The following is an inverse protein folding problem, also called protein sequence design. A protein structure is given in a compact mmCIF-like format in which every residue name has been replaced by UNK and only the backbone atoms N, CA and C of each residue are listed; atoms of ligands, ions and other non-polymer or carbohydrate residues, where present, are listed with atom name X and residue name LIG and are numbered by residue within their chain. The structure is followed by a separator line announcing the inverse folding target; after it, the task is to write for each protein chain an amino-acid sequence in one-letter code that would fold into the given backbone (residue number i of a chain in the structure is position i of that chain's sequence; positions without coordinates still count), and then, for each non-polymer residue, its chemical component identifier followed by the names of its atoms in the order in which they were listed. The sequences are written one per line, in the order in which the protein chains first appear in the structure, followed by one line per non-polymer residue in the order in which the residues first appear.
data_IF_210834343605
#
_entry.id   IF_210834343605
#
_cell.length_a   1.000
_cell.length_b   1.000
_cell.length_c   1.000
_cell.angle_alpha   90.00
_cell.angle_beta   90.00
_cell.angle_gamma   90.00
#
_symmetry.space_group_name_H-M   'P 1'
#
loop_
_entity.id
_entity.type
_entity.pdbx_description
1 polymer ?
#
# COMPACT_ATOMS: atom_id res chain seq x y z
N UNK A 1 -1.32 22.82 -8.01
CA UNK A 1 -2.50 22.93 -6.80
C UNK A 1 -1.66 21.98 -6.01
N UNK A 2 -2.32 22.60 -4.38
CA UNK A 2 -1.68 22.32 -3.33
C UNK A 2 -2.93 22.37 -2.37
N UNK A 3 -2.91 21.12 -1.42
CA UNK A 3 -3.38 20.82 -0.74
C UNK A 3 -2.98 20.55 0.76
N UNK A 4 -3.03 21.42 1.83
CA UNK A 4 -3.06 21.13 2.92
C UNK A 4 -3.61 20.71 3.93
N UNK A 5 -3.60 20.10 4.97
CA UNK A 5 -4.39 20.12 6.12
C UNK A 5 -3.23 20.53 7.64
N UNK A 6 -3.93 20.25 8.65
CA UNK A 6 -3.40 20.89 9.65
C UNK A 6 -2.22 19.27 10.22
N UNK A 7 -1.20 19.72 10.49
CA UNK A 7 -0.74 21.04 11.21
C UNK A 7 0.21 21.88 10.04
N UNK A 8 -0.02 21.65 8.70
CA UNK A 8 0.73 21.80 7.34
C UNK A 8 0.31 23.46 7.49
N UNK A 9 -1.42 23.08 6.89
CA UNK A 9 -2.18 24.82 6.90
C UNK A 9 -1.69 25.87 7.88
N UNK A 10 -1.34 25.60 9.21
CA UNK A 10 -1.31 26.67 9.57
C UNK A 10 0.79 27.12 9.75
N UNK A 11 1.81 26.19 9.70
CA UNK A 11 2.79 25.96 10.01
C UNK A 11 3.09 27.21 8.23
N UNK A 12 2.78 26.39 7.64
CA UNK A 12 2.88 26.97 6.07
C UNK A 12 2.10 28.46 5.62
N UNK A 13 1.07 28.84 6.60
CA UNK A 13 0.39 29.96 6.28
C UNK A 13 1.32 31.07 5.48
N UNK A 14 0.93 30.94 4.37
CA UNK A 14 1.55 32.54 3.84
C UNK A 14 3.39 31.85 2.90
N UNK A 15 3.64 30.81 2.97
CA UNK A 15 4.37 30.42 2.78
C UNK A 15 4.03 29.54 1.25
N UNK A 16 5.44 29.32 0.89
CA UNK A 16 5.41 28.52 -0.41
C UNK A 16 5.68 26.72 0.08
N UNK A 17 4.88 25.97 -0.57
CA UNK A 17 4.99 24.90 0.16
C UNK A 17 6.34 23.88 -0.19
N UNK A 18 6.17 24.41 -2.13
CA UNK A 18 7.28 23.85 -2.63
C UNK A 18 8.69 24.00 -2.10
N UNK A 19 8.93 25.14 -1.42
CA UNK A 19 10.14 26.10 -0.86
C UNK A 19 10.11 25.61 0.42
N UNK A 20 9.04 25.38 1.50
CA UNK A 20 8.66 24.78 2.73
C UNK A 20 9.59 23.25 2.71
N UNK A 21 8.54 22.29 1.37
CA UNK A 21 8.98 20.40 1.55
C UNK A 21 10.72 20.83 1.11
N UNK A 22 11.14 21.28 0.20
CA UNK A 22 13.07 21.10 0.18
C UNK A 22 13.65 21.81 1.86
N UNK A 23 12.93 22.49 2.10
CA UNK A 23 13.80 22.84 3.03
C UNK A 23 13.57 21.59 4.56
N UNK A 24 12.90 20.89 4.85
CA UNK A 24 12.95 19.75 5.45
C UNK A 24 14.10 18.85 5.65
N UNK A 25 14.53 18.63 6.99
CA UNK A 25 15.58 17.80 7.40
C UNK A 25 14.74 16.41 8.40
N UNK A 26 16.05 15.43 8.34
CA UNK A 26 15.05 14.33 8.78
C UNK A 26 16.23 13.15 8.41
N UNK A 27 15.39 11.84 8.62
CA UNK A 27 15.92 10.75 8.11
C UNK A 27 15.46 10.08 6.81
N UNK A 28 16.71 9.94 6.09
CA UNK A 28 16.58 9.64 4.31
C UNK A 28 16.57 8.10 4.00
N UNK A 29 15.12 8.14 3.75
CA UNK A 29 15.56 6.61 2.96
C UNK A 29 15.24 5.94 1.94
N UNK A 30 15.16 7.15 0.97
CA UNK A 30 15.69 6.61 -0.47
C UNK A 30 15.94 8.48 -0.73
N UNK A 31 17.05 8.68 -1.59
CA UNK A 31 17.21 9.88 -2.36
C UNK A 31 18.02 9.59 -3.80
N UNK A 32 17.13 9.77 -5.32
CA UNK A 32 17.58 9.39 -6.47
C UNK A 32 17.13 10.68 -6.97
N UNK A 33 17.87 11.42 -7.96
CA UNK A 33 17.89 12.51 -9.02
C UNK A 33 16.11 13.02 -9.17
N UNK A 34 15.57 12.07 -9.28
CA UNK A 34 13.87 12.70 -9.39
C UNK A 34 13.04 11.95 -8.21
N UNK A 35 13.25 11.79 -7.01
CA UNK A 35 13.01 10.96 -5.76
C UNK A 35 13.53 10.94 -4.47
N UNK A 36 12.62 11.85 -3.70
CA UNK A 36 13.74 12.05 -1.79
C UNK A 36 12.22 11.43 -1.48
N UNK A 37 12.49 10.47 -0.20
CA UNK A 37 11.64 10.17 0.55
C UNK A 37 12.22 10.38 1.98
N UNK A 38 11.67 11.02 3.18
CA UNK A 38 12.39 11.53 4.00
C UNK A 38 11.28 11.45 4.93
N UNK A 39 11.58 11.16 6.35
CA UNK A 39 10.94 10.80 7.89
C UNK A 39 11.16 11.87 8.22
N UNK A 40 10.49 12.85 8.95
CA UNK A 40 10.60 14.30 10.17
C UNK A 40 9.91 14.24 10.63
N UNK A 41 9.88 15.13 11.84
CA UNK A 41 9.18 15.43 13.04
C UNK A 41 8.81 16.75 13.41
N UNK A 42 7.80 16.97 13.21
CA UNK A 42 7.29 18.53 13.50
C UNK A 42 5.69 18.55 14.12
N UNK A 43 6.16 18.96 15.58
CA UNK A 43 5.36 19.36 16.43
C UNK A 43 5.23 18.12 17.50
N UNK A 44 6.09 17.54 17.50
CA UNK A 44 5.96 15.77 18.14
C UNK A 44 5.44 15.05 17.24
N UNK A 45 4.70 14.84 16.41
CA UNK A 45 4.61 14.16 15.40
C UNK A 45 5.46 13.54 13.82
N UNK A 46 5.70 12.73 14.00
CA UNK A 46 6.85 12.13 12.68
C UNK A 46 5.52 11.43 11.76
N UNK A 47 6.36 12.47 10.34
CA UNK A 47 5.54 12.63 9.11
C UNK A 47 6.48 11.79 7.82
N UNK A 48 6.16 11.45 7.06
CA UNK A 48 7.03 10.73 5.29
C UNK A 48 6.85 11.80 4.87
N UNK A 49 7.52 12.83 4.03
CA UNK A 49 7.63 13.53 2.76
C UNK A 49 7.75 12.20 1.22
N UNK A 50 7.26 12.12 0.40
CA UNK A 50 7.54 11.75 -0.68
C UNK A 50 7.71 12.78 -2.02
N UNK A 51 8.92 13.33 -2.07
CA UNK A 51 8.99 14.03 -3.23
C UNK A 51 9.41 13.47 -4.45
N UNK A 52 8.62 14.34 -5.52
CA UNK A 52 9.38 13.61 -7.30
C UNK A 52 9.41 14.89 -7.71
N UNK A 53 10.40 14.66 -8.86
CA UNK A 53 10.87 15.95 -9.39
C UNK A 53 11.11 15.25 -11.56
N UNK A 54 10.36 15.61 -11.91
CA UNK A 54 10.30 15.12 -13.03
C UNK A 54 10.52 13.22 -13.58
N UNK A 55 10.74 12.99 -14.75
CA UNK A 55 10.78 11.24 -15.05
C UNK A 55 11.55 11.48 -16.14
N UNK A 56 12.50 10.86 -16.70
CA UNK A 56 13.49 10.69 -18.00
C UNK A 56 12.35 10.02 -18.92
N UNK A 57 12.48 10.38 -20.08
CA UNK A 57 12.13 10.08 -21.68
C UNK A 57 11.97 8.60 -21.42
N UNK A 58 13.57 8.18 -21.12
CA UNK A 58 13.54 7.00 -21.30
C UNK A 58 12.95 5.88 -20.29
N UNK A 59 12.18 6.34 -18.92
CA UNK A 59 11.66 5.81 -18.85
C UNK A 59 10.04 5.59 -18.60
N UNK A 60 9.41 6.86 -19.39
CA UNK A 60 8.68 6.94 -19.75
C UNK A 60 7.92 6.03 -20.96
N UNK A 61 9.04 6.17 -21.90
CA UNK A 61 9.00 5.07 -22.97
C UNK A 61 9.04 3.50 -23.15
N UNK A 62 10.01 3.08 -21.76
CA UNK A 62 10.26 1.94 -21.42
C UNK A 62 8.70 1.65 -20.85
N UNK A 63 8.18 2.23 -19.83
CA UNK A 63 7.01 1.85 -19.38
C UNK A 63 5.77 1.77 -20.38
N UNK A 64 5.71 2.28 -21.06
CA UNK A 64 4.43 2.20 -22.27
C UNK A 64 5.08 1.43 -22.79
N UNK A 65 6.28 1.28 -23.89
CA UNK A 65 6.46 -0.27 -23.98
C UNK A 65 6.03 -1.37 -23.72
N UNK A 66 6.16 -1.63 -21.97
CA UNK A 66 6.25 -2.65 -21.64
C UNK A 66 4.62 -2.92 -21.04
N UNK A 67 3.49 -1.78 -21.29
CA UNK A 67 2.11 -1.59 -21.34
C UNK A 67 1.71 -1.02 -19.62
N UNK A 68 2.83 -0.49 -19.04
CA UNK A 68 2.78 -0.04 -17.74
C UNK A 68 2.51 1.45 -17.56
N UNK A 69 2.04 2.24 -17.31
CA UNK A 69 1.36 3.45 -17.29
C UNK A 69 2.40 4.12 -16.10
N UNK A 70 3.28 5.25 -16.45
CA UNK A 70 4.31 4.97 -16.18
C UNK A 70 4.09 6.33 -14.24
N UNK A 71 4.46 6.36 -13.39
CA UNK A 71 4.46 7.02 -12.23
C UNK A 71 5.19 8.25 -12.37
N UNK A 72 3.93 9.15 -12.74
CA UNK A 72 4.47 10.61 -13.06
C UNK A 72 4.40 11.40 -11.71
N UNK A 73 4.08 11.18 -10.68
CA UNK A 73 4.11 11.96 -9.45
C UNK A 73 3.40 11.84 -8.13
N UNK A 74 3.15 12.02 -7.54
CA UNK A 74 2.55 11.65 -5.79
C UNK A 74 0.87 11.94 -5.99
N UNK A 75 0.31 11.68 -7.63
CA UNK A 75 -1.32 12.25 -6.82
C UNK A 75 -2.00 10.81 -7.20
N UNK A 76 -1.28 9.55 -7.66
CA UNK A 76 -1.64 8.34 -7.37
C UNK A 76 -1.62 7.82 -5.77
N UNK A 77 -0.71 8.09 -5.42
CA UNK A 77 -0.47 7.46 -3.39
C UNK A 77 -2.08 8.75 -2.99
N UNK A 78 -2.22 9.81 -3.74
CA UNK A 78 -2.87 10.85 -2.86
C UNK A 78 -4.32 10.16 -2.79
N UNK A 79 -4.82 10.21 -4.21
CA UNK A 79 -6.01 9.47 -4.58
C UNK A 79 -6.04 8.62 -4.20
N UNK A 80 -5.00 7.20 -3.83
CA UNK A 80 -5.71 5.88 -3.56
C UNK A 80 -6.13 6.21 -1.86
N UNK A 81 -4.63 6.93 -1.18
CA UNK A 81 -5.74 6.98 0.05
C UNK A 81 -6.53 7.63 0.37
N UNK A 82 -7.37 8.28 -0.12
CA UNK A 82 -8.60 9.43 -0.25
C UNK A 82 -9.74 7.67 -0.55
N UNK A 83 -9.22 7.42 -2.17
CA UNK A 83 -10.27 6.06 -2.40
C UNK A 83 -10.31 4.81 -0.98
N UNK A 84 -9.22 4.39 -0.81
CA UNK A 84 -9.41 3.78 0.64
C UNK A 84 -9.67 3.93 1.69
N UNK A 85 -10.15 5.08 2.11
CA UNK A 85 -10.93 5.93 3.35
C UNK A 85 -12.23 5.98 3.09
N UNK A 86 -12.63 5.95 1.73
CA UNK A 86 -14.11 5.85 1.58
C UNK A 86 -14.40 4.68 1.47
N UNK A 87 -13.72 3.61 1.36
CA UNK A 87 -13.82 2.12 1.26
C UNK A 87 -13.87 1.52 2.97
N UNK A 88 -13.52 2.25 3.70
CA UNK A 88 -13.07 1.97 5.26
C UNK A 88 -11.96 1.19 5.07
N UNK A 89 -11.12 1.23 4.81
CA UNK A 89 -9.64 0.43 4.07
C UNK A 89 -8.54 0.88 5.20
N UNK A 90 -8.05 0.56 6.36
CA UNK A 90 -7.00 1.48 6.97
C UNK A 90 -5.86 1.81 6.05
N UNK A 91 -5.61 3.05 5.89
CA UNK A 91 -4.00 3.26 5.55
C UNK A 91 -3.10 4.36 6.02
N UNK A 92 -2.53 5.01 5.40
CA UNK A 92 -1.43 6.36 6.25
C UNK A 92 -2.96 7.67 5.40
N UNK A 93 -2.50 7.97 6.55
CA UNK A 93 -3.14 9.82 6.28
C UNK A 93 -2.43 10.86 5.83
N UNK A 94 -2.90 11.15 4.85
CA UNK A 94 -2.79 12.55 3.96
C UNK A 94 -2.47 13.56 4.25
N UNK A 95 -1.65 14.01 4.92
CA UNK A 95 -1.46 15.71 5.36
C UNK A 95 -1.09 16.86 4.61
N UNK A 96 -0.29 16.40 3.60
CA UNK A 96 -0.28 17.27 2.69
C UNK A 96 0.11 16.38 1.20
N UNK A 97 -0.44 17.68 0.34
CA UNK A 97 -0.01 17.14 -1.31
C UNK A 97 0.16 18.67 -2.30
N UNK A 98 1.16 18.39 -3.07
CA UNK A 98 1.43 19.36 -4.19
C UNK A 98 1.47 18.82 -5.40
N UNK A 99 1.22 19.25 -6.51
CA UNK A 99 1.52 19.55 -7.85
C UNK A 99 1.75 20.48 -8.46
N UNK A 100 3.05 21.08 -8.88
CA UNK A 100 3.25 21.95 -10.09
C UNK A 100 4.01 21.38 -11.15
N UNK A 101 3.36 21.78 -12.24
CA UNK A 101 3.85 21.80 -14.29
C UNK A 101 2.88 20.88 -14.74
N UNK A 102 2.75 21.02 -15.77
CA UNK A 102 1.79 19.89 -16.43
C UNK A 102 2.59 18.97 -18.10
N UNK A 103 4.03 19.52 -17.87
CA UNK A 103 5.18 18.69 -18.62
C UNK A 103 5.62 17.50 -17.30
N UNK A 104 4.83 15.93 -18.36
CA UNK A 104 5.86 15.25 -17.36
C UNK A 104 7.32 15.19 -16.71
N UNK A 105 8.58 15.66 -17.68
CA UNK A 105 9.54 15.48 -17.67
C UNK A 105 9.78 16.80 -16.88
N UNK A 106 9.19 17.70 -16.24
CA UNK A 106 9.49 18.76 -15.36
C UNK A 106 8.26 18.70 -14.26
N UNK A 107 7.58 18.20 -14.08
CA UNK A 107 6.58 18.38 -12.96
C UNK A 107 7.01 17.86 -11.92
N UNK A 108 6.31 18.96 -10.71
CA UNK A 108 7.33 18.58 -9.42
C UNK A 108 5.69 18.30 -8.34
N UNK A 109 6.05 17.24 -8.07
CA UNK A 109 4.95 17.09 -6.88
C UNK A 109 5.48 16.15 -5.84
N UNK A 110 4.75 16.13 -4.36
CA UNK A 110 5.14 15.76 -3.45
C UNK A 110 3.42 15.32 -2.43
N UNK A 111 3.60 14.45 -1.68
CA UNK A 111 2.50 14.35 -0.60
C UNK A 111 3.57 13.66 0.99
N UNK A 112 2.59 14.50 1.59
CA UNK A 112 3.20 14.35 2.96
C UNK A 112 2.16 13.50 3.79
N UNK A 113 2.67 12.05 4.61
CA UNK A 113 1.63 11.37 5.12
C UNK A 113 1.81 11.32 6.92
N UNK A 114 1.06 11.46 7.47
CA UNK A 114 1.53 11.07 9.22
C UNK A 114 2.01 9.62 9.09
N UNK A 115 2.91 9.71 10.07
CA UNK A 115 3.81 8.18 10.35
C UNK A 115 2.49 7.17 10.68
N UNK A 116 2.61 6.19 10.41
CA UNK A 116 2.11 5.40 11.14
C UNK A 116 3.40 4.06 12.35
N UNK A 117 3.00 4.77 13.70
CA UNK A 117 3.90 4.15 14.58
C UNK A 117 2.97 4.08 16.16
N UNK A 118 3.38 3.44 16.69
CA UNK A 118 4.39 2.35 16.58
C UNK A 118 3.51 1.12 15.53
N UNK A 119 4.23 0.90 14.85
CA UNK A 119 3.78 -0.57 13.56
C UNK A 119 4.91 -1.65 13.77
N UNK A 120 4.29 -2.88 12.64
CA UNK A 120 5.33 -3.72 12.75
C UNK A 120 4.52 -4.24 11.17
N UNK A 121 5.65 -4.74 9.97
CA UNK A 121 5.00 -5.26 9.05
C UNK A 121 5.04 -6.45 9.45
N UNK A 122 3.44 -7.06 8.60
CA UNK A 122 3.15 -8.29 9.03
C UNK A 122 4.25 -9.50 8.22
N UNK A 123 5.18 -9.16 7.85
CA UNK A 123 6.10 -10.02 7.09
C UNK A 123 6.88 -10.15 8.29
N UNK A 124 7.16 -8.81 9.77
CA UNK A 124 8.12 -9.61 10.65
C UNK A 124 7.62 -9.81 11.39
N UNK A 125 6.24 -9.81 11.53
CA UNK A 125 5.53 -10.18 12.93
C UNK A 125 4.95 -11.69 12.31
N UNK A 126 5.50 -11.81 11.26
CA UNK A 126 4.93 -13.07 11.22
C UNK A 126 6.49 -14.74 10.70
N UNK A 127 7.43 -13.69 11.08
CA UNK A 127 8.84 -14.28 10.74
C UNK A 127 8.79 -15.80 10.97
N UNK A 128 8.54 -15.74 12.39
CA UNK A 128 9.03 -17.18 13.46
C UNK A 128 7.47 -18.31 13.56
N UNK A 129 6.31 -17.64 12.73
CA UNK A 129 5.36 -18.55 13.06
C UNK A 129 5.64 -20.30 11.95
N UNK A 130 6.92 -20.14 11.55
CA UNK A 130 6.45 -21.11 10.64
C UNK A 130 7.51 -22.28 11.99
N UNK A 131 8.28 -21.70 12.78
CA UNK A 131 8.65 -22.62 14.13
C UNK A 131 7.74 -22.30 15.45
N UNK A 132 7.64 -21.28 15.27
CA UNK A 132 6.48 -20.77 16.79
C UNK A 132 5.10 -20.40 16.38
N UNK A 133 4.40 -21.10 16.43
CA UNK A 133 2.69 -20.81 15.56
C UNK A 133 2.32 -20.04 16.48
N UNK A 134 1.79 -19.05 16.60
CA UNK A 134 0.76 -18.81 17.48
C UNK A 134 -0.80 -19.46 17.53
N UNK A 135 -1.66 -18.87 18.61
CA UNK A 135 -2.75 -19.33 18.48
C UNK A 135 -3.16 -19.58 17.08
N UNK A 136 -4.10 -20.17 17.11
CA UNK A 136 -5.07 -20.37 15.30
C UNK A 136 -6.17 -19.24 15.54
N UNK A 137 -6.82 -18.95 16.57
CA UNK A 137 -7.70 -18.23 16.24
C UNK A 137 -6.82 -16.44 15.83
N UNK A 138 -5.39 -16.12 16.58
CA UNK A 138 -5.06 -14.89 16.49
C UNK A 138 -4.84 -14.91 14.39
N UNK A 139 -3.80 -16.04 14.38
CA UNK A 139 -3.60 -16.50 12.70
C UNK A 139 -4.80 -16.07 11.84
N UNK A 140 -6.15 -16.90 11.93
CA UNK A 140 -7.26 -16.37 11.34
C UNK A 140 -7.91 -15.34 11.33
N UNK A 141 -7.73 -14.73 12.20
CA UNK A 141 -7.90 -13.22 12.63
C UNK A 141 -7.22 -12.31 12.07
N UNK A 142 -5.83 -12.07 11.30
CA UNK A 142 -5.04 -11.64 10.86
C UNK A 142 -5.19 -12.10 9.13
N UNK A 143 -5.33 -12.91 8.77
CA UNK A 143 -5.50 -13.66 7.28
C UNK A 143 -6.87 -12.79 6.76
N UNK A 144 -8.13 -13.35 8.23
CA UNK A 144 -9.59 -12.67 7.63
C UNK A 144 -9.39 -11.28 7.13
N UNK A 145 -8.61 -10.55 8.01
CA UNK A 145 -8.67 -9.33 8.30
C UNK A 145 -8.06 -8.55 7.04
N UNK A 146 -6.57 -9.05 6.53
CA UNK A 146 -6.13 -9.01 5.22
C UNK A 146 -6.88 -9.23 4.12
N UNK A 147 -7.17 -10.60 3.97
CA UNK A 147 -8.68 -11.05 2.97
C UNK A 147 -9.51 -9.87 2.75
N UNK A 148 -10.39 -9.50 4.27
CA UNK A 148 -11.02 -8.65 3.95
C UNK A 148 -10.54 -7.01 3.18
N UNK A 149 -9.35 -6.68 4.17
CA UNK A 149 -8.69 -5.17 3.22
C UNK A 149 -8.53 -5.53 1.95
N UNK A 150 -8.32 -6.49 1.18
CA UNK A 150 -7.84 -6.80 -0.12
C UNK A 150 -9.15 -6.84 -1.36
N UNK A 151 -10.25 -7.33 -0.18
CA UNK A 151 -11.62 -7.66 -1.01
C UNK A 151 -11.84 -5.93 -1.26
N UNK A 152 -12.09 -5.59 0.11
CA UNK A 152 -12.89 -4.35 -0.66
C UNK A 152 -11.61 -3.07 -1.01
N UNK A 153 -10.61 -3.27 -0.83
CA UNK A 153 -9.91 -2.34 -1.68
C UNK A 153 -10.21 -2.79 -3.28
N UNK A 154 -10.05 -3.91 -4.48
CA UNK A 154 -10.22 -4.41 -5.42
C UNK A 154 -12.09 -4.50 -5.49
N UNK A 155 -12.85 -4.74 -4.66
CA UNK A 155 -14.00 -4.19 -5.15
C UNK A 155 -14.61 -2.66 -5.42
N UNK A 156 -13.68 -2.21 -4.77
CA UNK A 156 -13.96 -0.12 -5.02
C UNK A 156 -12.81 -0.21 -5.83
N UNK A 157 -12.49 -0.38 -6.69
CA UNK A 157 -11.63 -0.14 -7.73
C UNK A 157 -10.45 -0.24 -7.63
N UNK A 158 -9.59 -0.38 -6.63
CA UNK A 158 -8.28 -0.10 -6.54
C UNK A 158 -7.22 -1.14 -6.78
N UNK A 159 -6.61 -1.53 -7.18
CA UNK A 159 -5.09 -2.67 -7.22
C UNK A 159 -3.60 -2.17 -7.07
N UNK A 160 -3.40 -2.95 -6.12
CA UNK A 160 -2.23 -1.89 -5.35
C UNK A 160 -1.07 -2.04 -6.38
N UNK A 161 -0.94 -3.21 -6.91
CA UNK A 161 0.73 -2.98 -7.85
C UNK A 161 1.72 -3.82 -7.61
N UNK A 162 1.74 -3.77 -6.02
CA UNK A 162 2.41 -4.08 -4.75
C UNK A 162 2.21 -4.86 -3.83
N UNK A 163 1.10 -5.37 -4.12
CA UNK A 163 -0.05 -5.97 -2.53
C UNK A 163 0.94 -7.02 -1.88
N UNK A 164 2.13 -7.16 -0.96
CA UNK A 164 2.55 -7.88 -0.40
C UNK A 164 2.26 -7.38 1.10
N UNK A 165 3.03 -9.08 1.62
CA UNK A 165 2.73 -9.00 3.36
C UNK A 165 3.14 -7.72 4.09
N UNK A 166 4.41 -7.68 3.58
CA UNK A 166 5.23 -6.60 4.24
C UNK A 166 5.08 -4.95 4.22
N UNK A 167 3.88 -4.58 3.27
CA UNK A 167 2.95 -3.67 2.84
C UNK A 167 1.86 -3.57 4.05
N UNK A 168 1.43 -4.56 4.57
CA UNK A 168 0.49 -4.54 5.76
C UNK A 168 1.37 -4.39 7.21
N UNK A 169 0.74 -3.38 8.06
CA UNK A 169 1.83 -3.12 8.97
C UNK A 169 0.24 -2.92 10.09
N UNK A 170 0.94 -4.09 11.04
CA UNK A 170 -0.16 -4.22 12.49
C UNK A 170 0.49 -3.01 12.86
N UNK A 171 -0.63 -2.75 13.71
CA UNK A 171 -0.59 -1.49 14.98
C UNK A 171 -0.17 -1.77 15.97
N UNK A 172 0.49 -1.45 17.24
CA UNK A 172 1.09 -2.13 18.34
C UNK A 172 0.30 -1.23 19.24
N UNK A 173 0.24 -1.53 20.59
CA UNK A 173 0.11 -3.20 20.98
C UNK A 173 -0.81 -3.81 20.42
N UNK A 174 -0.51 -5.13 20.23
CA UNK A 174 -1.57 -6.28 19.81
C UNK A 174 -1.85 -7.09 20.43
N UNK A 175 -2.35 -7.53 20.99
CA UNK A 175 -2.26 -8.68 22.28
C UNK A 175 -3.13 -9.81 22.24
N UNK A 176 -3.80 -9.78 20.48
CA UNK A 176 -4.06 -10.97 20.25
C UNK A 176 -5.70 -10.86 19.97
N UNK A 177 -6.26 -9.70 21.08
CA UNK A 177 -7.90 -9.81 20.52
C UNK A 177 -8.28 -9.09 19.54
N UNK A 178 -9.74 -9.04 19.04
CA UNK A 178 -10.17 -8.81 17.76
C UNK A 178 -10.08 -6.80 17.55
N UNK A 179 -10.71 -6.90 18.74
CA UNK A 179 -10.97 -5.65 19.54
C UNK A 179 -9.36 -4.27 19.10
N UNK A 180 -8.13 -4.92 19.44
CA UNK A 180 -7.10 -4.23 19.36
C UNK A 180 -6.39 -4.63 18.10
N UNK A 181 -7.17 -5.28 16.84
CA UNK A 181 -6.36 -5.78 15.95
C UNK A 181 -6.83 -4.61 14.95
N UNK A 182 -5.64 -3.77 14.79
CA UNK A 182 -5.25 -2.40 13.51
C UNK A 182 -4.70 -2.86 12.24
N UNK A 183 -4.81 -2.87 11.13
CA UNK A 183 -3.89 -3.43 10.10
C UNK A 183 -3.88 -2.07 9.01
N UNK A 184 -3.11 -1.64 8.53
CA UNK A 184 -2.94 -0.33 7.80
C UNK A 184 -2.40 -0.89 6.45
N UNK A 185 -2.72 -0.79 5.02
CA UNK A 185 -2.16 -0.70 3.98
C UNK A 185 -1.46 0.24 3.21
N UNK A 186 -0.10 0.12 3.08
CA UNK A 186 1.15 1.36 3.01
C UNK A 186 1.54 0.57 1.39
N UNK A 187 2.83 1.69 1.41
CA UNK A 187 3.22 1.93 -0.36
C UNK A 187 2.50 1.83 -1.63
N UNK A 188 1.05 3.40 -1.56
CA UNK A 188 0.24 2.96 -2.62
C UNK A 188 1.04 4.05 -3.72
N UNK A 189 2.01 4.06 -4.00
CA UNK A 189 3.02 4.82 -4.86
C UNK A 189 2.46 4.24 -6.65
N UNK A 190 2.16 3.08 -6.95
CA UNK A 190 1.94 2.89 -8.04
C UNK A 190 0.30 2.05 -8.09
N UNK A 191 -0.90 1.97 -6.71
CA UNK A 191 -1.68 1.60 -7.23
C UNK A 191 -2.75 2.71 -8.46
N UNK A 192 -3.76 1.90 -8.89
CA UNK A 192 -4.25 2.19 -9.86
C UNK A 192 -5.74 2.53 -9.25
N UNK A 193 -6.58 3.32 -9.91
CA UNK A 193 -7.41 3.22 -9.16
C UNK A 193 -8.92 3.32 -10.86
N UNK A 194 -10.03 2.96 -10.42
CA UNK A 194 -10.97 2.57 -11.97
C UNK A 194 -12.34 1.78 -11.12
N UNK A 195 -13.59 2.23 -12.40
CA UNK A 195 -14.61 1.93 -11.80
C UNK A 195 -14.40 0.32 -11.33
N UNK A 196 -13.76 -0.46 -12.40
CA UNK A 196 -13.83 -2.04 -11.87
C UNK A 196 -12.17 -2.35 -12.32
N UNK A 197 -12.03 -3.46 -11.02
CA UNK A 197 -10.16 -3.47 -11.50
C UNK A 197 -10.45 -5.11 -12.01
N UNK A 198 -9.72 -4.58 -13.09
CA UNK A 198 -9.52 -5.68 -14.68
C UNK A 198 -8.95 -7.36 -13.61
N UNK A 199 -9.23 -8.13 -14.14
CA UNK A 199 -9.06 -9.53 -13.82
C UNK A 199 -7.33 -9.78 -13.70
N UNK A 200 -6.64 -8.88 -14.20
CA UNK A 200 -5.19 -9.31 -14.31
C UNK A 200 -4.70 -8.54 -13.37
N UNK A 201 -5.28 -7.52 -12.88
CA UNK A 201 -4.49 -6.79 -11.66
C UNK A 201 -4.82 -7.15 -10.45
N UNK A 202 -6.09 -7.44 -10.55
CA UNK A 202 -6.46 -8.26 -9.55
C UNK A 202 -5.75 -9.78 -8.90
N UNK A 203 -5.78 -10.24 -10.07
CA UNK A 203 -4.80 -11.66 -9.81
C UNK A 203 -3.44 -11.41 -9.87
N UNK A 204 -3.05 -10.72 -10.03
CA UNK A 204 -1.18 -9.78 -9.58
C UNK A 204 -0.99 -9.71 -8.49
N UNK A 205 -2.12 -8.91 -7.83
CA UNK A 205 -2.64 -8.16 -6.96
C UNK A 205 -2.62 -9.68 -5.54
N UNK A 206 -3.08 -10.62 -5.46
CA UNK A 206 -3.46 -11.63 -5.13
C UNK A 206 -1.96 -12.53 -5.28
N UNK A 207 -1.58 -12.92 -6.50
CA UNK A 207 -0.16 -13.77 -6.42
C UNK A 207 1.05 -13.07 -5.60
N UNK A 208 1.05 -12.02 -5.70
CA UNK A 208 1.97 -11.19 -5.00
C UNK A 208 2.08 -11.55 -4.01
N UNK A 209 0.54 -11.26 -2.90
CA UNK A 209 0.34 -11.49 -1.80
C UNK A 209 0.66 -12.75 -1.13
N UNK A 210 0.23 -13.89 -1.87
CA UNK A 210 0.80 -15.24 -1.68
C UNK A 210 2.19 -15.61 -1.51
N UNK A 211 2.42 -15.23 -2.48
CA UNK A 211 4.35 -15.03 -3.09
C UNK A 211 4.95 -14.67 -1.62
N UNK A 212 4.62 -13.54 -1.36
CA UNK A 212 5.31 -12.93 -0.40
C UNK A 212 4.95 -12.92 1.27
N UNK A 213 4.06 -14.25 1.07
CA UNK A 213 3.69 -14.56 2.29
C UNK A 213 3.63 -16.31 2.64
N UNK A 214 4.37 -17.35 1.61
CA UNK A 214 4.90 -18.67 1.17
C UNK A 214 5.85 -19.01 2.77
N UNK A 215 6.41 -17.87 2.71
CA UNK A 215 7.94 -18.37 3.96
C UNK A 215 6.92 -18.68 5.62
N UNK A 216 6.09 -17.77 5.68
CA UNK A 216 5.55 -17.82 6.61
C UNK A 216 4.99 -19.07 7.68
N UNK A 217 4.96 -19.93 7.24
CA UNK A 217 3.92 -21.41 7.70
C UNK A 217 2.41 -21.10 7.56
N UNK A 218 2.08 -20.64 6.40
CA UNK A 218 0.62 -21.26 6.46
C UNK A 218 0.36 -22.22 5.53
N UNK A 219 -0.93 -22.76 6.08
CA UNK A 219 -1.13 -24.15 5.54
C UNK A 219 -2.31 -24.21 4.47
N UNK A 220 -2.25 -25.30 3.88
CA UNK A 220 -3.28 -25.23 3.09
C UNK A 220 -4.58 -24.40 3.31
N UNK A 221 -4.75 -25.04 4.73
CA UNK A 221 -6.60 -24.77 5.49
C UNK A 221 -6.56 -23.13 5.36
N UNK A 222 -5.17 -22.81 5.32
CA UNK A 222 -5.14 -21.10 5.95
C UNK A 222 -5.07 -20.19 4.54
N UNK A 223 -4.67 -20.67 3.50
CA UNK A 223 -4.54 -20.75 2.19
C UNK A 223 -6.22 -20.21 1.55
N UNK A 224 -6.83 -21.59 2.34
CA UNK A 224 -8.40 -21.50 1.58
C UNK A 224 -9.44 -20.44 2.40
N UNK A 225 -9.05 -20.36 4.05
CA UNK A 225 -9.52 -19.70 4.63
C UNK A 225 -9.42 -17.93 4.18
N UNK A 226 -8.49 -17.34 3.08
CA UNK A 226 -8.03 -16.34 2.57
C UNK A 226 -9.16 -16.15 1.62
N UNK A 227 -8.90 -17.30 0.64
CA UNK A 227 -9.70 -17.39 -0.56
C UNK A 227 -11.51 -17.32 -0.28
N UNK A 228 -12.00 -18.00 0.99
CA UNK A 228 -13.19 -17.68 1.30
C UNK A 228 -13.58 -16.35 1.49
N UNK A 229 -12.80 -15.83 2.59
CA UNK A 229 -12.97 -14.43 2.47
C UNK A 229 -12.87 -13.38 1.59
N UNK A 230 -11.56 -13.86 0.78
CA UNK A 230 -11.08 -12.87 0.05
C UNK A 230 -12.86 -12.40 -1.49
N UNK A 231 -12.82 -14.06 -1.96
CA UNK A 231 -14.00 -14.47 -2.65
C UNK A 231 -15.18 -13.74 -2.24
N UNK A 232 -15.63 -14.36 -1.00
CA UNK A 232 -16.58 -14.40 -0.13
C UNK A 232 -17.48 -15.18 -0.84
N UNK A 233 -17.27 -16.46 -1.19
CA UNK A 233 -17.91 -17.54 -1.70
C UNK A 233 -18.02 -19.00 -1.11
N UNK A 234 -18.30 -19.97 -1.73
CA UNK A 234 -18.04 -21.28 -1.10
C UNK A 234 -16.65 -21.70 -1.73
N UNK A 235 -15.87 -22.76 -0.88
CA UNK A 235 -14.75 -22.83 -1.17
C UNK A 235 -14.94 -24.00 -2.60
N UNK A 236 -15.99 -24.45 -2.83
CA UNK A 236 -16.05 -25.16 -3.87
C UNK A 236 -16.26 -24.72 -5.40
N UNK A 237 -16.91 -23.64 -5.44
CA UNK A 237 -17.09 -22.69 -6.26
C UNK A 237 -15.85 -21.63 -6.74
N UNK A 238 -15.11 -21.37 -5.35
CA UNK A 238 -13.99 -20.90 -5.83
C UNK A 238 -13.25 -21.47 -6.77
N UNK A 239 -12.84 -22.56 -6.20
CA UNK A 239 -11.82 -23.88 -6.75
C UNK A 239 -12.07 -23.93 -8.11
N UNK A 240 -13.21 -24.01 -8.57
CA UNK A 240 -13.96 -24.01 -9.79
C UNK A 240 -13.80 -22.63 -11.22
N UNK A 241 -14.32 -22.23 -10.71
CA UNK A 241 -14.17 -20.49 -10.83
C UNK A 241 -12.78 -20.04 -11.16
N UNK A 242 -12.03 -19.89 -10.47
CA UNK A 242 -10.46 -19.31 -10.20
C UNK A 242 -9.47 -20.09 -10.51
N UNK A 243 -9.86 -21.82 -11.12
CA UNK A 243 -8.55 -22.51 -11.14
C UNK A 243 -7.53 -21.92 -11.91
N UNK A 244 -7.76 -20.58 -12.66
CA UNK A 244 -6.60 -20.21 -13.94
C UNK A 244 -5.62 -19.17 -13.06
N UNK A 245 -6.43 -18.79 -11.84
CA UNK A 245 -5.54 -18.13 -10.94
C UNK A 245 -4.80 -19.10 -10.22
N UNK A 246 -5.75 -19.79 -9.34
CA UNK A 246 -4.85 -21.15 -8.49
C UNK A 246 -3.50 -21.19 -9.42
N UNK A 247 -3.98 -21.99 -10.78
CA UNK A 247 -2.54 -22.51 -11.28
C UNK A 247 -1.64 -21.72 -11.63
N UNK A 248 -2.02 -20.41 -11.51
CA UNK A 248 -0.82 -19.30 -11.50
C UNK A 248 0.36 -19.24 -11.21
N UNK A 249 -0.76 -19.04 -9.53
CA UNK A 249 -0.25 -19.34 -8.42
C UNK A 249 0.62 -20.20 -8.13
N UNK A 250 0.66 -21.59 -8.13
CA UNK A 250 0.96 -22.78 -8.07
C UNK A 250 2.55 -22.96 -9.23
N UNK A 251 2.46 -22.35 -10.46
CA UNK A 251 3.06 -22.53 -11.06
C UNK A 251 4.42 -21.56 -11.20
N UNK A 252 4.12 -20.11 -10.09
CA UNK A 252 5.26 -19.44 -10.02
C UNK A 252 5.65 -19.17 -8.32
N UNK A 253 4.90 -20.11 -7.45
CA UNK A 253 5.57 -21.08 -6.14
C UNK A 253 6.47 -21.96 -6.61
N UNK A 254 6.14 -23.00 -7.75
CA UNK A 254 7.01 -23.74 -8.16
C UNK A 254 8.47 -23.40 -8.65
#
# INVERSE_FOLDING_TARGET
MVELKAPLTTLWRGKDAFEEVKTLQGEVFRELETRRTLRFELDGKSYFLKWHKGTSLKEIVKNLISLRMPVLGADREWHAIHRLHELGVDTMHGVGFGEKGVNPLTRTSFIITEDLTPTISLEDYCADWAVNPPDAQVKWMIIKRVATMVRKMHAGGINHRDCYICHFLLHLPFTGREEDLKISVIDLHRAQIRQHVPLRWRDKDLIGLYFSSMNIGLTQRDIFRFMREYFSLPLREILQKESGLIHQADVKAA
#
